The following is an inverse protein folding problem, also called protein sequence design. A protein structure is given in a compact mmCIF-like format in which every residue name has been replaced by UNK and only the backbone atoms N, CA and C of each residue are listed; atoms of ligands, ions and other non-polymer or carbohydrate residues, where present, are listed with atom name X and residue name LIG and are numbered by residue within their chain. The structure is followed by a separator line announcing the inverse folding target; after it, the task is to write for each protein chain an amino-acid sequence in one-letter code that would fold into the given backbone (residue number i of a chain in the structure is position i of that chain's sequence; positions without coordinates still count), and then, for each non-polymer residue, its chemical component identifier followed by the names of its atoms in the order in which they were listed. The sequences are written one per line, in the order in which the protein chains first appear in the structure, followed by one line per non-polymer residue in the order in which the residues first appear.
data_IF_673025475969
#
_entry.id   IF_673025475969
#
_cell.length_a   1.000
_cell.length_b   1.000
_cell.length_c   1.000
_cell.angle_alpha   90.00
_cell.angle_beta   90.00
_cell.angle_gamma   90.00
#
_symmetry.space_group_name_H-M   'P 1'
#
loop_
_entity.id
_entity.type
_entity.pdbx_description
1 polymer ?
#
# COMPACT_ATOMS: atom_id res chain seq x y z
N UNK A 1 -3.26 -9.20 -14.42
CA UNK A 1 -4.19 -8.84 -13.21
C UNK A 1 -3.15 -8.75 -12.40
N UNK A 2 -2.97 -7.40 -11.93
CA UNK A 2 -1.55 -7.23 -11.02
C UNK A 2 -1.46 -7.08 -9.71
N UNK A 3 -0.25 -7.92 -9.00
CA UNK A 3 -0.28 -8.76 -8.09
C UNK A 3 -0.38 -7.79 -6.96
N UNK A 4 -0.21 -6.41 -7.09
CA UNK A 4 -0.63 -4.92 -6.18
C UNK A 4 -1.90 -5.67 -5.58
N UNK A 5 -3.14 -6.04 -6.08
CA UNK A 5 -4.35 -6.18 -4.87
C UNK A 5 -3.43 -6.36 -3.57
N UNK A 6 -2.47 -7.75 -3.57
CA UNK A 6 -2.21 -8.10 -2.45
C UNK A 6 -1.05 -7.48 -1.71
N UNK A 7 0.14 -7.12 -2.50
CA UNK A 7 0.36 -5.79 -1.96
C UNK A 7 0.35 -4.87 -1.29
N UNK A 8 -0.48 -4.11 -1.69
CA UNK A 8 -1.73 -2.41 -0.80
C UNK A 8 -1.87 -2.86 0.93
N UNK A 9 -2.12 -3.59 1.04
CA UNK A 9 -2.67 -4.03 1.74
C UNK A 9 -1.88 -4.79 2.97
N UNK A 10 -0.72 -5.23 2.44
CA UNK A 10 0.52 -6.14 3.41
C UNK A 10 1.03 -4.88 3.81
N UNK A 11 1.84 -4.05 3.50
CA UNK A 11 2.53 -2.57 3.32
C UNK A 11 1.75 -1.61 4.58
N UNK A 12 0.50 -1.54 5.18
CA UNK A 12 0.16 -0.85 5.88
C UNK A 12 0.15 -1.80 7.49
N UNK A 13 0.09 -2.94 7.07
CA UNK A 13 -0.15 -3.90 8.32
C UNK A 13 1.65 -4.31 8.97
N UNK A 14 2.32 -4.33 8.20
CA UNK A 14 3.27 -4.85 7.64
C UNK A 14 4.24 -3.82 9.00
N UNK A 15 4.07 -2.28 8.86
CA UNK A 15 4.61 -1.32 9.64
C UNK A 15 4.09 -0.94 11.27
N UNK A 16 2.68 -1.46 11.55
CA UNK A 16 2.35 -1.20 12.74
C UNK A 16 3.22 -1.28 13.77
N UNK A 17 3.80 -2.93 14.34
CA UNK A 17 4.58 -3.61 14.69
C UNK A 17 5.44 -2.82 15.19
N UNK A 18 6.10 -1.50 13.86
CA UNK A 18 7.55 -1.03 13.97
C UNK A 18 7.34 0.70 14.70
N UNK A 19 5.80 1.07 15.18
CA UNK A 19 5.71 2.89 15.43
C UNK A 19 6.28 2.55 16.75
N UNK A 20 6.57 1.37 17.89
CA UNK A 20 6.99 2.09 19.05
C UNK A 20 8.38 2.29 18.93
N UNK A 21 9.25 1.54 17.63
CA UNK A 21 10.96 2.16 17.69
C UNK A 21 10.70 3.12 16.80
N UNK A 22 9.98 3.47 15.72
CA UNK A 22 9.98 4.87 15.17
C UNK A 22 9.43 5.84 16.67
N UNK A 23 9.19 5.87 16.72
CA UNK A 23 8.38 7.10 17.90
C UNK A 23 9.80 7.53 19.04
N UNK A 24 10.18 5.86 19.12
CA UNK A 24 11.97 6.43 20.09
C UNK A 24 12.64 6.96 19.03
N UNK A 25 13.00 6.70 18.16
CA UNK A 25 14.37 6.86 17.17
C UNK A 25 14.24 8.57 16.92
N UNK A 26 12.52 8.91 16.68
CA UNK A 26 12.09 10.74 16.07
C UNK A 26 11.93 11.40 17.49
N UNK A 27 12.18 10.91 18.52
CA UNK A 27 12.25 11.26 20.02
C UNK A 27 10.66 12.01 20.22
N UNK A 28 10.01 11.16 19.68
CA UNK A 28 8.24 11.55 20.02
C UNK A 28 7.57 10.76 20.84
N UNK A 29 7.26 11.23 21.74
CA UNK A 29 6.21 10.40 22.81
C UNK A 29 4.82 10.54 22.86
N UNK A 30 4.22 11.56 21.79
CA UNK A 30 2.98 11.99 21.75
C UNK A 30 2.13 10.23 21.27
N UNK A 31 0.87 9.78 21.88
CA UNK A 31 0.38 8.54 21.54
C UNK A 31 -0.26 9.10 19.95
N UNK A 32 -0.78 10.74 19.73
CA UNK A 32 -1.68 11.37 18.88
C UNK A 32 -0.82 11.07 17.71
N UNK A 33 0.35 11.13 17.21
CA UNK A 33 1.12 11.20 16.75
C UNK A 33 1.78 9.48 16.13
N UNK A 34 1.91 9.19 17.05
CA UNK A 34 1.69 7.43 17.16
C UNK A 34 0.80 6.56 16.54
N UNK A 35 -0.27 7.09 16.40
CA UNK A 35 -1.73 7.11 15.84
C UNK A 35 -2.04 7.04 14.80
N UNK A 36 -1.44 8.71 14.37
CA UNK A 36 -1.71 9.53 13.37
C UNK A 36 -0.76 9.24 12.22
N UNK A 37 0.52 8.43 12.33
CA UNK A 37 1.36 8.10 11.70
C UNK A 37 0.68 6.47 10.80
N UNK A 38 -0.10 5.71 11.26
CA UNK A 38 -0.57 4.81 11.02
C UNK A 38 -1.92 4.66 9.82
N UNK A 39 -2.72 5.79 10.59
CA UNK A 39 -3.86 6.22 9.79
C UNK A 39 -3.90 6.66 9.17
N UNK A 40 -3.28 7.62 9.05
CA UNK A 40 -2.96 8.92 7.83
C UNK A 40 -2.56 7.88 6.52
N UNK A 41 -2.16 6.91 6.29
CA UNK A 41 -2.01 5.76 5.41
C UNK A 41 -3.68 5.23 4.50
N UNK A 42 -4.31 4.96 6.01
CA UNK A 42 -5.90 4.76 5.49
C UNK A 42 -6.78 6.38 4.94
N UNK A 43 -6.36 7.51 5.21
CA UNK A 43 -6.81 8.51 4.91
C UNK A 43 -6.61 8.53 3.69
N UNK A 44 -5.14 8.59 2.84
CA UNK A 44 -4.48 8.64 1.69
C UNK A 44 -5.17 7.62 0.57
N UNK A 45 -5.33 6.06 1.41
CA UNK A 45 -6.14 5.15 0.32
C UNK A 45 -7.90 5.58 0.50
N UNK A 46 -8.75 5.98 1.55
CA UNK A 46 -10.03 6.39 1.05
C UNK A 46 -10.26 7.64 0.15
N UNK A 47 -9.02 8.65 0.41
CA UNK A 47 -9.34 9.84 -0.53
C UNK A 47 -8.54 9.51 -2.35
N UNK A 48 -7.89 8.60 -2.39
CA UNK A 48 -7.25 8.44 -3.74
C UNK A 48 -8.36 7.79 -4.59
N UNK A 49 -8.96 7.06 -4.81
CA UNK A 49 -10.11 6.62 -5.18
C UNK A 49 -10.91 7.90 -5.90
N UNK A 50 -11.00 8.86 -5.25
CA UNK A 50 -11.84 10.32 -5.59
C UNK A 50 -10.98 10.44 -6.98
N UNK A 51 -9.28 10.97 -7.28
CA UNK A 51 -8.73 10.85 -8.02
C UNK A 51 -8.59 10.06 -8.74
N UNK A 52 -8.20 8.72 -8.47
CA UNK A 52 -8.29 7.83 -9.40
C UNK A 52 -8.89 7.09 -10.10
N UNK A 53 -10.71 7.15 -9.90
CA UNK A 53 -11.44 6.48 -10.74
C UNK A 53 -11.40 7.47 -11.85
N UNK A 54 -11.66 8.59 -12.18
CA UNK A 54 -11.71 9.18 -13.31
C UNK A 54 -10.78 9.81 -13.93
N UNK A 55 -9.45 9.30 -13.95
CA UNK A 55 -8.16 9.49 -14.25
C UNK A 55 -8.13 8.41 -15.48
N UNK A 56 -8.59 6.58 -14.60
CA UNK A 56 -8.91 5.08 -14.98
C UNK A 56 -9.52 5.36 -16.56
N UNK A 57 -10.82 5.82 -16.30
CA UNK A 57 -11.30 6.41 -17.22
C UNK A 57 -11.18 7.31 -18.68
N UNK A 58 -10.72 8.53 -18.34
CA UNK A 58 -10.36 9.09 -19.66
C UNK A 58 -8.83 8.81 -19.85
N UNK A 59 -7.56 8.55 -19.46
CA UNK A 59 -6.30 7.85 -19.89
C UNK A 59 -6.28 6.13 -20.05
N UNK A 60 -7.02 5.88 -19.90
CA UNK A 60 -7.06 3.93 -19.60
C UNK A 60 -6.35 3.42 -18.44
N UNK A 61 -7.04 2.32 -18.28
CA UNK A 61 -7.02 1.81 -17.05
C UNK A 61 -5.12 1.31 -17.10
N UNK A 62 -4.77 0.71 -17.93
CA UNK A 62 -3.45 0.55 -17.95
C UNK A 62 -2.28 1.43 -17.75
N UNK A 63 -2.63 2.58 -17.81
CA UNK A 63 -1.40 3.69 -17.90
C UNK A 63 -1.53 3.89 -16.35
N UNK A 64 -2.97 3.97 -15.58
CA UNK A 64 -2.98 4.26 -14.42
C UNK A 64 -2.76 3.29 -13.39
N UNK A 65 -2.39 1.90 -13.75
CA UNK A 65 -1.73 1.03 -13.13
C UNK A 65 -0.23 1.41 -13.09
N UNK A 66 0.52 1.48 -14.13
CA UNK A 66 1.88 1.77 -14.34
C UNK A 66 1.92 3.22 -13.81
N UNK A 67 1.42 3.90 -14.01
CA UNK A 67 1.76 5.31 -13.05
C UNK A 67 1.70 5.32 -11.22
N UNK A 68 0.63 4.26 -11.06
CA UNK A 68 0.64 3.56 -9.60
C UNK A 68 1.53 3.23 -8.96
N UNK A 69 2.16 2.39 -10.03
CA UNK A 69 3.44 1.44 -9.54
C UNK A 69 4.53 2.52 -9.17
N UNK A 70 4.51 3.34 -10.30
CA UNK A 70 5.80 4.06 -9.94
C UNK A 70 5.90 4.74 -9.08
N UNK A 71 4.75 5.73 -8.79
CA UNK A 71 4.37 6.20 -7.56
C UNK A 71 4.45 5.64 -6.27
N UNK A 72 3.76 4.77 -6.21
CA UNK A 72 3.94 3.60 -4.75
C UNK A 72 5.55 3.22 -4.05
N UNK A 73 6.33 2.71 -5.65
CA UNK A 73 7.47 2.39 -5.26
C UNK A 73 8.41 3.93 -5.00
N UNK A 74 8.36 4.97 -5.52
CA UNK A 74 9.17 6.34 -5.00
C UNK A 74 8.20 6.23 -4.06
N UNK A 75 7.10 6.70 -3.73
CA UNK A 75 7.12 6.92 -1.84
C UNK A 75 7.50 6.20 -1.38
N UNK A 76 7.37 4.76 -1.23
CA UNK A 76 7.95 3.53 -0.37
C UNK A 76 9.48 3.66 -0.31
N UNK A 77 10.51 3.64 -1.32
CA UNK A 77 11.74 4.50 -0.83
C UNK A 77 11.93 6.30 -0.11
N UNK A 78 11.05 7.17 -0.50
CA UNK A 78 10.78 8.07 0.51
C UNK A 78 10.39 7.91 1.71
N UNK A 79 9.68 7.13 1.97
CA UNK A 79 9.50 6.87 3.37
C UNK A 79 10.45 5.83 4.09
N UNK A 80 11.07 4.92 3.09
CA UNK A 80 12.55 4.31 3.81
C UNK A 80 13.23 5.68 4.32
N UNK A 81 13.80 6.54 3.47
CA UNK A 81 14.85 7.46 3.66
C UNK A 81 14.45 8.55 4.98
N UNK A 82 12.87 8.62 5.12
CA UNK A 82 12.25 9.64 6.42
C UNK A 82 13.34 9.66 7.50
N UNK A 83 13.48 10.97 7.76
CA UNK A 83 14.31 11.48 8.46
C UNK A 83 13.85 12.05 9.91
N UNK A 84 12.53 12.53 9.41
CA UNK A 84 11.64 12.73 10.63
C UNK A 84 10.09 12.33 10.58
N UNK A 85 8.96 12.62 11.61
CA UNK A 85 8.10 12.17 11.50
C UNK A 85 7.11 12.95 10.16
N UNK A 86 7.21 13.84 10.31
CA UNK A 86 6.20 14.88 9.15
C UNK A 86 6.89 14.25 7.79
N UNK A 87 7.57 14.33 7.47
CA UNK A 87 8.01 13.51 6.13
C UNK A 87 7.73 11.91 5.93
N UNK A 88 7.81 11.52 7.35
CA UNK A 88 7.40 9.47 6.71
C UNK A 88 5.98 10.06 6.74
N UNK A 89 5.11 11.46 7.04
CA UNK A 89 3.10 11.06 7.43
C UNK A 89 2.71 11.38 6.02
N UNK A 90 3.84 12.30 5.31
CA UNK A 90 3.66 12.78 3.97
C UNK A 90 3.68 11.87 2.95
N UNK A 91 5.04 11.14 3.15
CA UNK A 91 4.92 9.67 2.21
C UNK A 91 4.56 8.63 2.60
N UNK A 92 3.41 8.34 3.79
CA UNK A 92 3.00 7.71 3.87
C UNK A 92 1.49 7.83 3.57
N UNK A 93 0.94 9.50 3.17
CA UNK A 93 -0.07 9.67 2.44
C UNK A 93 -0.02 9.33 1.08
N UNK A 94 0.93 9.74 0.45
CA UNK A 94 0.63 9.73 -0.68
C UNK A 94 1.48 7.68 -1.32
N UNK A 95 1.58 7.36 -0.34
CA UNK A 95 1.86 5.76 -0.36
C UNK A 95 0.04 5.16 -0.59
N UNK A 96 -0.82 5.95 0.54
CA UNK A 96 -1.78 5.57 0.68
C UNK A 96 -2.68 6.05 -1.04
N UNK A 97 -2.37 6.64 -1.39
CA UNK A 97 -3.44 7.32 -2.39
C UNK A 97 -3.08 6.41 -3.57
N UNK A 98 -1.37 6.31 -3.90
CA UNK A 98 -0.92 5.20 -5.08
C UNK A 98 -1.51 3.72 -4.89
N UNK A 99 -1.39 3.75 -3.82
CA UNK A 99 -2.08 2.24 -3.01
C UNK A 99 -3.16 1.57 -3.56
N UNK A 100 -4.03 2.72 -3.32
CA UNK A 100 -5.67 2.32 -4.00
C UNK A 100 -5.96 2.28 -4.78
N UNK A 101 -4.82 2.48 -6.49
CA UNK A 101 -4.91 1.90 -7.88
C UNK A 101 -5.25 0.80 -7.87
N UNK A 102 -4.84 0.05 -7.41
CA UNK A 102 -5.61 -1.36 -7.59
C UNK A 102 -6.30 -1.74 -7.37
N UNK A 103 -6.80 -1.58 -5.88
CA UNK A 103 -8.44 -2.01 -5.15
C UNK A 103 -9.61 -0.96 -6.28
N UNK A 104 -9.52 0.47 -6.87
CA UNK A 104 -10.17 0.86 -7.30
C UNK A 104 -10.57 0.83 -9.26
N UNK A 105 -8.99 0.24 -9.41
CA UNK A 105 -9.29 -0.07 -11.22
C UNK A 105 -9.40 -1.90 -11.02
N UNK A 106 -9.17 -2.29 -9.87
CA UNK A 106 -8.77 -3.94 -10.06
C UNK A 106 -10.36 -4.85 -10.52
N UNK A 107 -11.37 -4.18 -9.46
CA UNK A 107 -12.74 -4.79 -9.55
C UNK A 107 -13.15 -4.17 -10.87
N UNK A 108 -13.22 -3.63 -11.83
CA UNK A 108 -13.40 -3.22 -12.78
C UNK A 108 -12.83 -4.23 -14.07
N UNK A 109 -11.44 -4.38 -13.57
CA UNK A 109 -10.67 -4.91 -14.69
C UNK A 109 -11.08 -6.25 -14.84
N UNK A 110 -11.30 -6.99 -13.42
CA UNK A 110 -11.76 -8.33 -13.70
C UNK A 110 -12.86 -8.66 -14.00
N UNK A 111 -14.10 -7.58 -13.85
CA UNK A 111 -15.63 -7.34 -14.31
C UNK A 111 -15.16 -7.54 -15.65
N UNK A 112 -14.29 -7.05 -16.80
CA UNK A 112 -14.68 -6.76 -18.20
C UNK A 112 -14.12 -7.77 -18.66
N UNK A 113 -12.54 -8.58 -18.19
CA UNK A 113 -12.51 -9.43 -18.45
C UNK A 113 -13.03 -10.63 -18.38
N UNK A 114 -13.72 -11.31 -17.49
CA UNK A 114 -14.60 -12.23 -16.81
C UNK A 114 -15.83 -12.49 -17.32
N UNK A 115 -16.54 -13.68 -18.08
CA UNK A 115 -17.69 -14.09 -18.25
C UNK A 115 -18.72 -13.68 -17.04
N UNK A 116 -19.94 -13.41 -17.51
CA UNK A 116 -21.01 -12.95 -16.44
C UNK A 116 -21.07 -14.13 -15.35
N UNK A 117 -21.14 -15.43 -15.64
CA UNK A 117 -21.17 -16.73 -15.03
C UNK A 117 -20.24 -16.74 -13.93
N UNK A 118 -18.93 -16.15 -13.79
CA UNK A 118 -17.39 -16.67 -13.39
C UNK A 118 -17.09 -15.30 -12.35
N UNK A 119 -17.95 -14.20 -13.21
CA UNK A 119 -17.55 -13.20 -12.24
C UNK A 119 -17.59 -13.04 -10.25
N UNK A 120 -18.51 -13.75 -9.98
CA UNK A 120 -18.76 -13.93 -8.17
C UNK A 120 -17.76 -14.58 -8.09
N UNK A 121 -17.05 -15.63 -8.46
CA UNK A 121 -15.57 -16.40 -8.31
C UNK A 121 -14.65 -15.73 -8.03
N UNK A 122 -14.53 -14.80 -9.37
CA UNK A 122 -13.14 -14.12 -9.67
C UNK A 122 -13.39 -12.95 -8.51
N UNK A 123 -14.09 -12.36 -8.53
CA UNK A 123 -13.97 -11.25 -7.07
C UNK A 123 -13.98 -11.87 -6.28
N UNK A 124 -14.66 -12.95 -5.74
CA UNK A 124 -14.23 -13.85 -4.41
C UNK A 124 -12.81 -14.41 -4.29
N UNK A 125 -12.04 -14.15 -5.38
CA UNK A 125 -10.32 -14.74 -5.28
C UNK A 125 -9.93 -13.38 -4.92
N UNK A 126 -10.41 -12.48 -6.20
CA UNK A 126 -9.52 -11.50 -5.56
C UNK A 126 -9.46 -10.66 -4.73
N UNK A 127 -11.04 -10.59 -3.75
CA UNK A 127 -10.83 -10.15 -2.59
C UNK A 127 -10.43 -10.89 -1.30
N UNK A 128 -9.58 -12.21 -1.49
CA UNK A 128 -8.91 -12.84 -0.99
C UNK A 128 -6.99 -11.78 -0.30
N UNK A 129 -6.71 -11.44 -1.31
CA UNK A 129 -5.43 -10.35 -1.15
C UNK A 129 -6.17 -9.56 -0.01
N UNK A 130 -6.92 -8.06 -0.39
CA UNK A 130 -7.16 -7.79 0.75
C UNK A 130 -7.14 -8.42 2.29
N UNK A 131 -7.65 -9.75 2.53
CA UNK A 131 -8.02 -9.59 3.71
C UNK A 131 -6.89 -10.16 4.18
N UNK A 132 -5.64 -11.08 3.22
CA UNK A 132 -4.83 -11.72 3.79
C UNK A 132 -3.99 -10.67 4.48
N UNK A 133 -3.69 -9.10 3.70
CA UNK A 133 -2.50 -8.56 4.06
C UNK A 133 -2.42 -8.23 5.49
N UNK A 134 -3.70 -7.72 6.13
CA UNK A 134 -3.62 -7.43 7.39
C UNK A 134 -3.57 -8.55 8.43
N UNK A 135 -3.95 -9.98 7.86
CA UNK A 135 -3.87 -11.60 8.72
C UNK A 135 -1.94 -11.37 9.09
N UNK A 136 -1.53 -11.46 7.90
CA UNK A 136 -0.18 -11.49 7.70
C UNK A 136 0.64 -10.68 7.84
N UNK A 137 0.57 -9.17 7.62
CA UNK A 137 1.38 -8.64 7.29
C UNK A 137 2.31 -8.28 9.03
N UNK A 138 1.39 -8.12 10.17
CA UNK A 138 1.51 -7.37 11.81
C UNK A 138 2.89 -8.86 12.12
N UNK A 139 2.25 -10.11 11.45
CA UNK A 139 3.80 -11.34 11.94
C UNK A 139 5.01 -11.15 10.97
N UNK A 140 5.03 -10.75 9.47
CA UNK A 140 5.81 -10.59 8.67
C UNK A 140 6.76 -9.51 8.94
N UNK A 141 5.75 -8.22 9.38
CA UNK A 141 6.34 -7.03 9.57
C UNK A 141 7.19 -7.25 10.95
N UNK A 142 6.94 -7.93 12.07
CA UNK A 142 7.19 -8.28 13.54
C UNK A 142 8.45 -8.76 13.06
N UNK A 143 9.02 -9.87 12.67
CA UNK A 143 9.84 -10.69 12.37
C UNK A 143 10.86 -9.42 11.82
N UNK A 144 10.71 -8.74 10.65
CA UNK A 144 11.27 -8.05 10.05
C UNK A 144 11.67 -6.76 10.73
N UNK A 145 10.87 -5.87 11.30
CA UNK A 145 11.32 -5.02 12.49
C UNK A 145 12.16 -5.04 13.15
N UNK A 146 12.12 -6.49 14.04
CA UNK A 146 12.83 -6.97 15.36
C UNK A 146 14.39 -6.96 14.41
N UNK A 147 14.85 -8.25 13.37
CA UNK A 147 16.04 -8.36 12.81
C UNK A 147 16.69 -7.23 11.84
N UNK A 148 15.97 -6.31 11.02
CA UNK A 148 16.67 -5.28 10.28
C UNK A 148 15.98 -3.90 10.80
N UNK A 149 15.06 -3.40 11.30
CA UNK A 149 14.54 -2.44 11.61
C UNK A 149 13.28 -1.96 11.24
N UNK A 150 12.34 -0.78 11.22
CA UNK A 150 11.23 -0.20 10.52
C UNK A 150 11.04 0.07 9.13
N UNK A 151 12.33 0.42 8.91
CA UNK A 151 12.93 1.30 7.53
C UNK A 151 12.52 -0.04 6.25
N UNK A 152 12.69 -0.83 6.49
CA UNK A 152 13.03 -2.21 5.91
C UNK A 152 11.74 -3.23 5.53
N UNK A 153 10.63 -2.46 6.19
CA UNK A 153 9.32 -2.74 5.65
C UNK A 153 9.21 -1.70 4.44
N UNK A 154 9.21 -0.47 4.62
CA UNK A 154 9.23 0.05 3.21
C UNK A 154 9.87 -0.54 1.91
N UNK A 155 11.52 -0.57 1.73
CA UNK A 155 12.53 -1.39 1.29
C UNK A 155 11.84 -2.79 0.61
N UNK A 156 11.30 -3.55 1.49
CA UNK A 156 10.84 -4.69 0.93
C UNK A 156 9.12 -4.57 0.00
N UNK A 157 8.47 -3.94 0.38
CA UNK A 157 7.29 -3.11 -0.30
C UNK A 157 8.07 -2.54 -1.84
N UNK A 158 8.63 -1.64 -1.99
CA UNK A 158 9.29 -0.91 -3.47
C UNK A 158 10.51 -2.07 -3.87
N UNK A 159 10.65 -3.17 -3.08
CA UNK A 159 10.85 -4.46 -3.98
C UNK A 159 9.99 -5.49 -4.39
N UNK A 160 8.90 -5.37 -3.79
CA UNK A 160 7.92 -6.16 -4.25
C UNK A 160 7.58 -5.94 -5.36
N UNK A 161 7.35 -4.68 -5.14
CA UNK A 161 6.67 -3.57 -6.75
C UNK A 161 7.39 -3.82 -7.60
N UNK A 162 8.63 -3.41 -7.61
CA UNK A 162 9.63 -3.43 -8.53
C UNK A 162 9.49 -4.96 -9.59
N UNK A 163 9.57 -6.00 -8.59
CA UNK A 163 10.17 -7.32 -8.92
C UNK A 163 8.97 -7.90 -9.53
N UNK A 164 7.56 -7.45 -9.55
CA UNK A 164 6.25 -7.37 -10.18
C UNK A 164 5.27 -6.66 -11.23
N UNK A 165 6.57 -5.67 -11.48
CA UNK A 165 6.52 -4.87 -12.59
C UNK A 165 7.12 -5.40 -13.63
N UNK A 166 8.14 -6.34 -13.59
CA UNK A 166 9.11 -6.56 -14.89
C UNK A 166 8.12 -8.34 -15.41
N UNK A 167 7.20 -9.26 -14.58
CA UNK A 167 6.92 -10.02 -15.21
C UNK A 167 5.22 -9.91 -16.00
#
# INVERSE_FOLDING_TARGET
MSILSIISPLGSSMFAPGVPKLMAEFGNSSPMASTFVVSIYFLGFAFGPLVIAPLSEMHGRMYVYHAGNIAFTAFSIGAALSVNLDMLMAFRLLMGVSGSVPTTVGVGSVVDVMKPEKRGRAISLWAIGPLLGPALGPIAGGYLIEAVGWRWVYWLLAILVIGTSTS
#
